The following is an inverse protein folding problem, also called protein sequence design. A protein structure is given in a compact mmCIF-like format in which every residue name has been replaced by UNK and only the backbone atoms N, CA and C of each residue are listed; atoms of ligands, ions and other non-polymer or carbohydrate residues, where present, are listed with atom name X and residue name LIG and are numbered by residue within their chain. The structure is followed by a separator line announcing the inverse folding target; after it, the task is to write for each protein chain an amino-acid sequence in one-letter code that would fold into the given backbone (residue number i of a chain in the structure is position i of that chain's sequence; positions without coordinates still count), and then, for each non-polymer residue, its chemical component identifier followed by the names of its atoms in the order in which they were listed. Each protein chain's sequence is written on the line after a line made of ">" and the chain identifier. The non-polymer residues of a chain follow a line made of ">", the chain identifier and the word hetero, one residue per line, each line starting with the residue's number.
data_IF_187911049872
#
_entry.id   IF_187911049872
#
_cell.length_a   1.000
_cell.length_b   1.000
_cell.length_c   1.000
_cell.angle_alpha   90.00
_cell.angle_beta   90.00
_cell.angle_gamma   90.00
#
_symmetry.space_group_name_H-M   'P 1'
#
loop_
_entity.id
_entity.type
_entity.pdbx_description
1 polymer ?
#
# COMPACT_ATOMS: atom_id res chain seq x y z
N UNK A 1 -13.61 16.63 -24.92
CA UNK A 1 -13.42 15.82 -25.46
C UNK A 1 -12.37 15.03 -24.61
N UNK A 2 -12.69 13.84 -23.39
CA UNK A 2 -12.11 13.48 -22.54
C UNK A 2 -11.35 12.22 -23.24
N UNK A 3 -10.21 11.11 -22.14
CA UNK A 3 -10.58 9.94 -22.37
C UNK A 3 -8.92 9.45 -23.01
N UNK A 4 -7.69 10.03 -22.93
CA UNK A 4 -6.49 9.41 -23.63
C UNK A 4 -5.48 9.12 -22.29
N UNK A 5 -5.35 9.39 -21.31
CA UNK A 5 -4.51 8.76 -20.13
C UNK A 5 -5.21 8.34 -18.80
N UNK A 6 -6.15 6.74 -19.48
CA UNK A 6 -6.00 5.73 -18.34
C UNK A 6 -5.00 5.64 -17.74
N UNK A 7 -4.65 5.75 -16.44
CA UNK A 7 -3.39 5.19 -15.42
C UNK A 7 -3.94 3.99 -15.40
N UNK A 8 -3.09 2.92 -15.89
CA UNK A 8 -4.07 1.26 -15.66
C UNK A 8 -3.26 0.86 -14.63
N UNK A 9 -4.24 0.26 -13.59
CA UNK A 9 -3.97 -0.83 -12.57
C UNK A 9 -3.71 -0.81 -11.37
N UNK A 10 -3.20 0.91 -10.49
CA UNK A 10 -2.62 0.94 -9.16
C UNK A 10 -3.11 1.73 -8.84
N UNK A 11 -4.30 2.36 -8.18
CA UNK A 11 -4.58 3.27 -7.76
C UNK A 11 -5.13 2.24 -6.30
N UNK A 12 -3.85 2.05 -5.47
CA UNK A 12 -4.31 1.57 -4.55
C UNK A 12 -4.21 2.83 -3.49
N UNK A 13 -5.52 2.64 -2.93
CA UNK A 13 -5.91 3.70 -1.96
C UNK A 13 -4.99 4.15 -1.41
N UNK A 14 -4.82 5.26 -0.65
CA UNK A 14 -3.47 5.74 0.22
C UNK A 14 -3.79 5.43 1.45
N UNK A 15 -4.58 4.75 2.06
CA UNK A 15 -5.05 4.22 2.76
C UNK A 15 -4.70 2.52 2.72
N UNK A 16 -4.83 2.21 1.80
CA UNK A 16 -4.77 0.94 1.61
C UNK A 16 -2.87 1.05 1.89
N UNK A 17 -2.16 1.13 0.95
CA UNK A 17 -0.49 1.43 1.06
C UNK A 17 -0.08 1.78 2.42
N UNK A 18 -0.72 2.42 3.50
CA UNK A 18 -0.27 3.06 4.69
C UNK A 18 -0.89 1.61 5.52
N UNK A 19 -1.67 1.30 5.59
CA UNK A 19 -2.31 -0.39 6.45
C UNK A 19 -1.28 -1.16 6.14
N UNK A 20 -1.30 -1.83 4.49
CA UNK A 20 -0.19 -2.67 3.84
C UNK A 20 1.51 -2.36 4.57
N UNK A 21 1.82 -1.14 4.89
CA UNK A 21 3.34 -0.75 5.56
C UNK A 21 2.70 -0.38 6.87
N UNK A 22 2.12 -0.41 7.65
CA UNK A 22 1.79 -0.64 9.06
C UNK A 22 1.85 -2.25 9.48
N UNK A 23 1.22 -3.26 8.83
CA UNK A 23 1.54 -4.82 8.47
C UNK A 23 2.68 -4.74 8.59
N UNK A 24 3.21 -4.84 7.42
CA UNK A 24 4.87 -5.19 7.42
C UNK A 24 5.41 -4.94 8.87
N UNK A 25 5.76 -3.57 8.87
CA UNK A 25 6.39 -3.17 10.03
C UNK A 25 5.98 -3.49 11.45
N UNK A 26 4.88 -3.50 11.76
CA UNK A 26 4.34 -4.69 12.88
C UNK A 26 4.44 -6.46 13.03
N UNK A 27 4.83 -6.80 11.67
CA UNK A 27 5.31 -8.19 11.71
C UNK A 27 6.79 -8.27 11.56
N UNK A 28 7.53 -7.18 11.42
CA UNK A 28 8.93 -7.38 11.52
C UNK A 28 9.49 -7.05 12.79
N UNK A 29 8.74 -5.94 13.22
CA UNK A 29 9.37 -5.55 15.01
C UNK A 29 8.64 -6.89 16.13
N UNK A 30 7.61 -7.76 15.75
CA UNK A 30 7.19 -8.45 16.20
C UNK A 30 8.08 -10.10 16.09
N UNK A 31 8.81 -9.84 15.00
CA UNK A 31 9.90 -11.05 14.61
C UNK A 31 11.61 -10.73 15.15
N UNK A 32 11.15 -9.44 15.20
CA UNK A 32 12.53 -8.79 16.32
C UNK A 32 12.65 -9.34 17.60
N UNK A 33 11.65 -8.96 18.41
CA UNK A 33 10.87 -9.12 19.61
C UNK A 33 11.12 -10.95 20.43
N UNK A 34 11.81 -11.49 19.10
CA UNK A 34 11.77 -13.39 19.74
C UNK A 34 13.24 -13.45 20.33
#
# INVERSE_FOLDING_TARGET
>A
MQQDREHPLYYLDAETLLVATYIWVDDELKALQV
#
